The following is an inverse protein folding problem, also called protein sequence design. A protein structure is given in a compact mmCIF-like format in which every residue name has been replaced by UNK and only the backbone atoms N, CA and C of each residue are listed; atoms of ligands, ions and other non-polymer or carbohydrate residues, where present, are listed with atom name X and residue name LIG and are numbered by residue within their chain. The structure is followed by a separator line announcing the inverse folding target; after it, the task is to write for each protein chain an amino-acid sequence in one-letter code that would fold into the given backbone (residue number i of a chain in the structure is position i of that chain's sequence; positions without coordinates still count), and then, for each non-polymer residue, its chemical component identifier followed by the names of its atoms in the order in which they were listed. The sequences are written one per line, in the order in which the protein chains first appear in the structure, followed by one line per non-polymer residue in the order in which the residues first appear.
data_IF_637293452577
#
_entry.id   IF_637293452577
#
_cell.length_a   1.000
_cell.length_b   1.000
_cell.length_c   1.000
_cell.angle_alpha   90.00
_cell.angle_beta   90.00
_cell.angle_gamma   90.00
#
_symmetry.space_group_name_H-M   'P 1'
#
loop_
_entity.id
_entity.type
_entity.pdbx_description
1 polymer ?
#
# COMPACT_ATOMS: atom_id res chain seq x y z
N UNK A 1 36.57 -27.80 -12.87
CA UNK A 1 36.81 -26.69 -14.16
C UNK A 1 35.40 -27.19 -15.28
N UNK A 2 34.44 -26.00 -14.56
CA UNK A 2 33.26 -25.96 -15.35
C UNK A 2 33.33 -24.68 -16.78
N UNK A 3 33.13 -25.15 -17.71
CA UNK A 3 33.45 -24.25 -18.75
C UNK A 3 31.60 -23.47 -18.64
N UNK A 4 32.24 -21.72 -19.12
CA UNK A 4 31.00 -21.09 -18.58
C UNK A 4 29.91 -21.08 -20.17
N UNK A 5 28.73 -20.76 -19.97
CA UNK A 5 28.38 -20.94 -21.39
C UNK A 5 28.87 -19.40 -22.34
N UNK A 6 29.03 -20.02 -23.32
CA UNK A 6 29.36 -18.89 -24.57
C UNK A 6 27.98 -17.81 -25.14
N UNK A 7 26.92 -18.17 -24.03
CA UNK A 7 25.95 -17.65 -25.16
C UNK A 7 25.45 -15.96 -24.28
N UNK A 8 26.03 -15.80 -23.23
CA UNK A 8 26.46 -14.13 -22.40
C UNK A 8 27.61 -13.35 -23.65
N UNK A 9 27.95 -13.66 -24.02
CA UNK A 9 29.10 -12.96 -25.25
C UNK A 9 28.19 -12.41 -26.34
N UNK A 10 27.21 -13.48 -26.79
CA UNK A 10 26.52 -13.53 -28.05
C UNK A 10 25.31 -12.02 -27.28
N UNK A 11 24.95 -11.47 -26.96
CA UNK A 11 23.95 -10.79 -26.36
C UNK A 11 24.12 -9.35 -26.46
N UNK A 12 25.69 -8.88 -25.96
CA UNK A 12 26.76 -7.86 -25.99
C UNK A 12 27.05 -7.60 -27.70
N UNK A 13 27.12 -8.57 -28.50
CA UNK A 13 27.08 -8.60 -30.00
C UNK A 13 25.81 -7.91 -30.69
N UNK A 14 24.82 -8.21 -30.19
CA UNK A 14 23.62 -7.85 -30.29
C UNK A 14 23.23 -6.37 -30.09
N UNK A 15 23.79 -5.77 -29.56
CA UNK A 15 23.65 -4.65 -28.74
C UNK A 15 24.71 -3.60 -29.92
N UNK A 16 25.90 -4.49 -30.56
CA UNK A 16 26.63 -3.66 -31.42
C UNK A 16 26.44 -3.37 -32.64
N UNK A 17 24.42 -3.69 -33.00
CA UNK A 17 23.99 -3.38 -34.44
C UNK A 17 23.40 -1.88 -35.06
N UNK A 18 23.56 -1.17 -33.99
CA UNK A 18 23.21 0.47 -33.79
C UNK A 18 24.25 0.82 -34.80
N UNK A 19 23.95 1.88 -36.00
CA UNK A 19 25.23 2.27 -36.77
C UNK A 19 25.24 3.67 -35.87
N UNK A 20 25.08 3.43 -35.00
CA UNK A 20 25.08 5.25 -34.77
C UNK A 20 26.00 5.34 -33.21
N UNK A 21 26.57 4.50 -33.02
CA UNK A 21 27.29 4.31 -31.67
C UNK A 21 28.62 4.48 -31.77
N UNK A 22 29.61 5.80 -31.24
CA UNK A 22 31.03 5.69 -31.52
C UNK A 22 31.86 4.13 -31.58
N UNK A 23 32.57 3.97 -31.94
CA UNK A 23 33.30 2.55 -32.17
C UNK A 23 34.25 2.30 -31.88
N UNK A 24 34.89 3.30 -31.29
CA UNK A 24 36.32 3.97 -30.63
C UNK A 24 36.55 3.67 -29.37
N UNK A 25 37.25 3.01 -28.94
CA UNK A 25 38.32 2.03 -28.08
C UNK A 25 37.38 2.28 -26.23
N UNK A 26 36.26 3.38 -26.02
CA UNK A 26 35.42 2.99 -24.76
C UNK A 26 34.52 1.26 -24.80
N UNK A 27 34.32 0.75 -25.69
CA UNK A 27 33.36 -0.15 -25.92
C UNK A 27 33.87 -1.72 -25.20
N UNK A 28 35.26 -1.43 -25.00
CA UNK A 28 36.35 -3.19 -24.88
C UNK A 28 36.56 -3.36 -23.20
N UNK A 29 37.46 -1.90 -23.09
CA UNK A 29 37.90 -1.75 -21.44
C UNK A 29 36.77 -1.73 -20.48
N UNK A 30 35.82 -0.66 -20.96
CA UNK A 30 34.93 0.00 -19.75
C UNK A 30 33.62 -0.84 -19.73
N UNK A 31 33.38 -2.11 -20.88
CA UNK A 31 32.36 -2.96 -20.73
C UNK A 31 32.18 -4.08 -19.80
N UNK A 32 33.26 -4.84 -19.54
CA UNK A 32 33.97 -5.71 -18.59
C UNK A 32 33.42 -5.87 -17.37
N UNK A 33 33.32 -4.31 -16.58
CA UNK A 33 33.07 -3.95 -15.46
C UNK A 33 32.07 -4.48 -14.92
N UNK A 34 30.74 -3.52 -15.58
CA UNK A 34 29.18 -3.95 -15.14
C UNK A 34 28.76 -5.37 -15.37
N UNK A 35 29.53 -6.02 -16.56
CA UNK A 35 28.97 -7.26 -16.67
C UNK A 35 29.10 -8.35 -15.36
N UNK A 36 30.93 -7.81 -15.11
CA UNK A 36 31.06 -8.72 -13.95
C UNK A 36 30.65 -8.35 -12.65
N UNK A 37 29.76 -7.00 -12.38
CA UNK A 37 28.90 -6.99 -11.29
C UNK A 37 27.91 -7.55 -11.36
N UNK A 38 27.03 -7.78 -12.48
CA UNK A 38 25.59 -8.42 -12.86
C UNK A 38 26.35 -9.69 -12.78
N UNK A 39 27.36 -10.34 -12.70
CA UNK A 39 27.58 -12.03 -13.04
C UNK A 39 27.85 -12.19 -11.38
N UNK A 40 28.65 -11.15 -10.66
CA UNK A 40 28.85 -11.31 -9.20
C UNK A 40 27.25 -10.92 -8.33
N UNK A 41 26.36 -10.01 -9.09
CA UNK A 41 25.19 -9.87 -8.02
C UNK A 41 24.49 -11.18 -8.02
N UNK A 42 24.76 -12.71 -9.65
CA UNK A 42 23.36 -13.39 -9.76
C UNK A 42 24.16 -13.99 -8.77
N UNK A 43 25.60 -14.26 -8.21
CA UNK A 43 26.03 -14.90 -7.28
C UNK A 43 25.49 -14.49 -5.73
N UNK A 44 25.31 -13.34 -5.92
CA UNK A 44 24.45 -12.35 -4.33
C UNK A 44 23.68 -12.75 -4.12
N UNK A 45 22.45 -12.54 -5.47
CA UNK A 45 20.94 -13.16 -5.25
C UNK A 45 21.11 -14.19 -5.11
N UNK A 46 21.92 -15.73 -4.49
CA UNK A 46 21.56 -16.95 -4.04
C UNK A 46 22.52 -16.69 -2.69
N UNK A 47 22.86 -15.79 -1.92
CA UNK A 47 23.54 -15.60 -0.52
C UNK A 47 22.06 -15.47 0.36
N UNK A 48 21.76 -16.01 1.47
CA UNK A 48 20.81 -16.18 2.01
C UNK A 48 20.75 -14.75 2.63
N UNK A 49 19.71 -13.93 3.16
CA UNK A 49 20.08 -12.86 3.82
C UNK A 49 19.87 -13.07 5.23
N UNK A 50 21.37 -12.53 5.83
CA UNK A 50 21.48 -13.56 7.23
C UNK A 50 23.04 -13.44 7.23
N UNK A 51 23.56 -13.93 6.59
CA UNK A 51 25.32 -14.14 6.31
C UNK A 51 25.82 -13.00 6.77
N UNK A 52 26.83 -12.25 7.71
CA UNK A 52 27.38 -12.11 8.69
C UNK A 52 28.88 -11.77 7.55
N UNK A 53 28.39 -10.99 6.68
CA UNK A 53 29.84 -10.37 5.41
C UNK A 53 30.78 -9.19 6.62
N UNK A 54 31.84 -9.71 6.94
CA UNK A 54 32.82 -9.03 7.46
C UNK A 54 33.30 -7.71 7.24
N UNK A 55 33.50 -7.92 5.87
CA UNK A 55 33.76 -6.73 5.22
C UNK A 55 33.11 -5.91 4.89
N UNK A 56 33.94 -4.34 5.17
CA UNK A 56 32.85 -3.26 5.83
C UNK A 56 31.99 -2.87 4.61
N UNK A 57 32.83 -3.07 3.21
CA UNK A 57 31.84 -3.06 1.78
C UNK A 57 32.14 -4.00 1.02
N UNK A 58 30.86 -4.76 0.33
CA UNK A 58 30.88 -5.79 -0.55
C UNK A 58 31.61 -4.93 -1.90
N UNK A 59 32.27 -6.02 -2.41
CA UNK A 59 33.60 -5.80 -3.80
C UNK A 59 32.45 -5.24 -5.31
N UNK A 60 31.16 -5.74 -4.77
CA UNK A 60 30.48 -5.77 -5.52
C UNK A 60 29.61 -3.95 -5.82
N UNK A 61 29.56 -3.69 -4.78
CA UNK A 61 29.44 -2.36 -4.32
C UNK A 61 30.20 -1.09 -4.76
N UNK A 62 31.73 -1.72 -4.37
CA UNK A 62 32.62 -0.63 -4.90
C UNK A 62 32.67 -0.89 -6.48
N UNK A 63 32.24 -1.97 -7.17
CA UNK A 63 32.36 -1.55 -8.76
C UNK A 63 30.84 -1.17 -8.97
N UNK A 64 30.13 -0.89 -8.45
CA UNK A 64 28.63 0.27 -8.60
C UNK A 64 29.07 1.19 -8.65
N UNK A 65 29.93 1.71 -7.31
CA UNK A 65 30.20 3.51 -7.43
C UNK A 65 30.68 3.48 -8.60
N UNK A 66 32.32 2.92 -8.46
CA UNK A 66 32.99 3.13 -9.99
C UNK A 66 32.94 2.89 -11.40
N UNK A 67 31.75 2.30 -11.83
CA UNK A 67 30.57 2.08 -12.69
C UNK A 67 30.21 3.53 -12.57
N UNK A 68 29.96 3.73 -11.73
CA UNK A 68 28.51 4.78 -11.96
C UNK A 68 29.43 6.46 -12.22
N UNK A 69 30.31 6.43 -11.28
CA UNK A 69 31.54 7.75 -11.46
C UNK A 69 32.07 7.39 -12.85
N UNK A 70 32.33 6.29 -13.62
CA UNK A 70 33.77 6.15 -14.45
C UNK A 70 31.96 6.46 -16.01
N UNK A 71 31.29 5.36 -15.65
CA UNK A 71 30.71 5.48 -16.99
C UNK A 71 28.73 6.30 -16.71
N UNK A 72 28.21 6.43 -15.73
CA UNK A 72 27.02 6.73 -15.78
C UNK A 72 27.41 8.42 -15.06
N UNK A 73 27.37 8.66 -14.44
CA UNK A 73 27.62 10.30 -14.55
C UNK A 73 28.43 10.98 -15.07
N UNK A 74 29.35 10.73 -16.25
CA UNK A 74 29.70 11.75 -16.86
C UNK A 74 28.38 11.55 -18.06
N UNK A 75 27.62 10.89 -18.40
CA UNK A 75 27.14 10.72 -19.23
C UNK A 75 25.70 11.12 -18.47
N UNK A 76 25.28 11.15 -17.20
CA UNK A 76 23.89 11.57 -16.92
C UNK A 76 23.78 13.06 -17.78
N UNK A 77 22.50 13.28 -18.35
CA UNK A 77 21.94 15.02 -18.66
C UNK A 77 21.38 15.13 -17.72
N UNK A 78 21.79 16.31 -17.63
CA UNK A 78 21.79 17.99 -16.97
C UNK A 78 20.12 17.83 -16.28
N UNK A 79 19.13 17.31 -17.65
CA UNK A 79 18.12 17.55 -16.80
C UNK A 79 17.19 15.86 -17.12
N UNK A 80 16.33 15.85 -16.29
CA UNK A 80 15.46 14.22 -16.70
C UNK A 80 14.51 14.22 -18.01
N UNK A 81 14.37 15.13 -18.63
CA UNK A 81 13.27 15.50 -19.10
C UNK A 81 13.63 15.90 -20.79
N UNK A 82 14.86 16.10 -21.11
CA UNK A 82 15.46 16.20 -22.33
C UNK A 82 14.97 15.23 -23.29
N UNK A 83 14.36 15.22 -24.30
CA UNK A 83 14.02 14.37 -25.19
C UNK A 83 15.52 13.36 -25.69
N UNK A 84 15.94 12.79 -25.24
CA UNK A 84 17.01 12.05 -25.25
C UNK A 84 16.28 10.39 -25.00
N UNK A 85 15.50 10.06 -25.95
CA UNK A 85 15.38 8.80 -26.03
C UNK A 85 16.74 8.06 -25.46
N UNK A 86 16.93 7.81 -24.51
CA UNK A 86 18.13 7.45 -23.56
C UNK A 86 18.64 5.57 -24.31
N UNK A 87 19.29 5.74 -24.90
CA UNK A 87 20.03 4.26 -25.75
C UNK A 87 20.08 3.16 -24.76
N UNK A 88 19.22 2.32 -24.80
CA UNK A 88 18.22 1.25 -24.25
C UNK A 88 19.43 1.09 -23.38
N UNK A 89 20.97 0.67 -23.87
CA UNK A 89 22.18 0.10 -23.26
C UNK A 89 22.19 1.08 -21.91
N UNK A 90 22.67 2.02 -21.98
CA UNK A 90 23.20 3.30 -20.48
C UNK A 90 22.32 3.22 -19.72
N UNK A 91 20.48 2.93 -20.14
CA UNK A 91 19.36 3.07 -19.23
C UNK A 91 19.60 1.43 -18.20
N UNK A 92 20.04 0.41 -19.02
CA UNK A 92 19.97 -0.81 -18.71
C UNK A 92 21.20 -0.80 -17.81
N UNK A 93 22.56 -0.18 -17.37
CA UNK A 93 23.26 -0.01 -16.83
C UNK A 93 23.24 0.63 -15.44
N UNK A 94 22.58 1.90 -15.74
CA UNK A 94 22.12 2.53 -14.45
C UNK A 94 21.03 1.95 -13.88
N UNK A 95 19.95 1.12 -14.12
CA UNK A 95 19.30 0.14 -13.27
C UNK A 95 19.89 -1.02 -12.84
N UNK A 96 20.77 -1.67 -13.65
CA UNK A 96 21.64 -2.16 -12.72
C UNK A 96 22.27 -1.95 -11.42
N UNK A 97 23.16 -0.72 -11.47
CA UNK A 97 24.12 -0.08 -10.84
C UNK A 97 23.37 0.45 -9.61
N UNK A 98 22.21 1.19 -9.95
CA UNK A 98 21.03 1.52 -8.71
C UNK A 98 20.48 0.50 -8.12
N UNK A 99 20.50 -0.76 -8.36
CA UNK A 99 19.47 -1.88 -7.97
C UNK A 99 21.15 -2.63 -7.12
N UNK A 100 22.47 -2.59 -7.11
CA UNK A 100 23.33 -3.10 -6.67
C UNK A 100 23.36 -2.09 -5.29
N UNK A 101 23.51 -0.79 -5.62
CA UNK A 101 23.69 0.24 -4.40
C UNK A 101 22.67 0.09 -3.48
N UNK A 102 21.20 -0.09 -3.95
CA UNK A 102 20.33 -0.40 -3.15
C UNK A 102 20.40 -1.71 -2.49
N UNK A 103 20.58 -3.03 -3.05
CA UNK A 103 20.79 -4.22 -2.21
C UNK A 103 22.08 -3.83 -0.89
N UNK A 104 23.11 -2.88 -0.95
CA UNK A 104 23.84 -2.93 0.34
C UNK A 104 22.86 -1.88 1.30
N UNK A 105 22.24 -0.82 0.54
CA UNK A 105 21.14 -0.14 1.77
C UNK A 105 20.28 -1.29 2.35
N UNK A 106 20.26 -2.05 1.92
CA UNK A 106 19.13 -2.96 2.14
C UNK A 106 19.70 -3.80 3.67
N UNK A 107 20.83 -3.99 3.58
CA UNK A 107 21.92 -5.02 4.89
C UNK A 107 21.42 -4.97 5.84
N UNK A 108 21.29 -5.54 7.33
CA UNK A 108 21.30 -5.11 8.34
C UNK A 108 22.48 -4.53 8.97
N UNK A 109 23.79 -4.77 8.26
CA UNK A 109 25.07 -4.21 8.62
C UNK A 109 25.17 -2.29 8.98
N UNK A 110 24.67 -1.79 9.89
CA UNK A 110 24.75 -0.07 9.70
C UNK A 110 26.27 0.48 9.25
N UNK A 111 27.44 -0.62 9.13
CA UNK A 111 28.72 0.04 8.99
C UNK A 111 28.75 -0.02 7.77
N UNK A 112 28.09 -0.88 6.77
CA UNK A 112 28.38 -1.20 5.52
C UNK A 112 27.26 0.41 5.08
N UNK A 113 25.73 0.04 5.38
CA UNK A 113 25.06 1.01 5.75
C UNK A 113 25.56 2.78 5.29
N UNK A 114 26.38 2.92 6.21
CA UNK A 114 26.85 4.03 6.48
C UNK A 114 28.25 4.59 5.54
N UNK A 115 28.86 3.19 4.78
CA UNK A 115 29.71 3.56 4.19
C UNK A 115 29.51 3.89 2.74
N UNK A 116 27.92 2.97 2.51
CA UNK A 116 27.45 2.43 1.48
C UNK A 116 26.87 4.52 0.94
N UNK A 117 26.19 4.62 2.09
CA UNK A 117 26.06 6.06 2.33
C UNK A 117 26.13 6.98 2.11
N UNK A 118 28.09 6.78 2.46
CA UNK A 118 28.99 8.19 2.48
C UNK A 118 29.70 8.09 0.75
N UNK A 119 29.70 6.99 0.01
CA UNK A 119 29.87 6.98 -1.19
C UNK A 119 28.65 7.28 -2.41
N UNK A 120 27.20 7.26 -1.60
CA UNK A 120 26.07 7.24 -3.19
C UNK A 120 26.04 8.72 -3.05
N UNK A 121 26.20 9.41 -1.23
CA UNK A 121 25.73 10.81 -1.42
C UNK A 121 26.49 11.71 -2.61
N UNK A 122 27.61 11.92 -2.89
CA UNK A 122 27.83 12.94 -3.86
C UNK A 122 27.60 12.62 -4.69
N UNK A 123 27.43 11.00 -5.09
CA UNK A 123 26.99 10.98 -6.48
C UNK A 123 24.98 11.28 -6.63
N UNK A 124 24.87 11.27 -5.48
CA UNK A 124 23.09 11.49 -5.53
C UNK A 124 22.12 12.04 -6.44
N UNK A 125 22.89 13.79 -7.24
CA UNK A 125 22.28 14.23 -8.12
C UNK A 125 22.14 13.53 -9.71
N UNK A 126 22.96 12.56 -9.78
CA UNK A 126 23.33 11.82 -11.40
C UNK A 126 22.49 10.77 -10.78
N UNK A 127 22.32 9.89 -9.85
CA UNK A 127 21.47 9.00 -9.69
C UNK A 127 20.08 9.59 -9.41
N UNK A 128 19.20 10.60 -9.04
CA UNK A 128 18.24 11.14 -8.94
C UNK A 128 17.60 11.23 -10.17
N UNK A 129 18.45 12.00 -11.31
CA UNK A 129 18.07 12.53 -12.36
C UNK A 129 17.78 10.65 -13.27
N UNK A 130 18.88 9.72 -12.75
CA UNK A 130 18.40 8.43 -13.50
C UNK A 130 17.28 7.86 -12.84
N UNK A 131 16.97 7.70 -11.68
CA UNK A 131 15.54 7.53 -10.74
C UNK A 131 14.37 8.10 -11.55
N UNK A 132 14.64 9.40 -12.30
CA UNK A 132 13.14 10.18 -12.62
C UNK A 132 13.13 9.44 -14.20
N UNK A 133 14.16 9.15 -15.04
CA UNK A 133 14.54 8.60 -16.28
C UNK A 133 13.61 7.22 -16.11
N UNK A 134 14.26 6.71 -14.90
CA UNK A 134 13.52 5.08 -15.48
C UNK A 134 12.07 5.21 -14.78
N UNK A 135 11.84 6.25 -13.54
CA UNK A 135 10.49 5.93 -13.39
C UNK A 135 9.53 6.30 -14.73
N UNK A 136 9.93 7.74 -15.78
CA UNK A 136 9.14 7.81 -16.71
C UNK A 136 9.21 7.45 -17.98
N UNK A 137 10.23 6.87 -18.20
CA UNK A 137 10.38 6.32 -19.24
C UNK A 137 9.77 4.80 -19.58
N UNK A 138 8.48 4.12 -18.07
CA UNK A 138 8.59 2.97 -17.53
C UNK A 138 7.48 2.36 -18.23
N UNK A 139 7.42 1.69 -19.23
CA UNK A 139 6.39 0.62 -20.15
C UNK A 139 6.98 -0.60 -21.02
N UNK A 140 8.04 -0.22 -21.57
CA UNK A 140 8.68 -0.80 -22.20
C UNK A 140 9.33 -1.62 -21.08
N UNK A 141 8.34 -2.75 -21.20
CA UNK A 141 9.38 -4.35 -20.68
C UNK A 141 10.76 -4.74 -21.02
N UNK A 142 11.89 -4.55 -20.56
CA UNK A 142 13.19 -4.66 -20.82
C UNK A 142 12.87 -6.40 -20.72
N UNK A 143 12.22 -6.95 -22.31
CA UNK A 143 12.80 -8.12 -22.90
C UNK A 143 14.06 -8.58 -22.52
N UNK A 144 14.68 -9.45 -21.67
CA UNK A 144 16.34 -9.91 -21.40
C UNK A 144 16.23 -10.32 -22.78
N UNK A 145 17.59 -10.12 -23.30
CA UNK A 145 17.55 -10.81 -24.92
C UNK A 145 17.90 -12.52 -24.81
N UNK A 146 17.57 -12.62 -23.66
CA UNK A 146 17.98 -14.01 -23.67
C UNK A 146 17.00 -14.87 -22.55
N UNK A 147 16.94 -16.39 -22.94
CA UNK A 147 15.99 -17.64 -21.88
C UNK A 147 16.97 -17.61 -20.96
N UNK A 148 17.50 -16.81 -20.41
CA UNK A 148 17.67 -16.68 -18.82
C UNK A 148 17.06 -16.32 -17.98
N UNK A 149 16.14 -16.95 -17.10
CA UNK A 149 14.90 -16.31 -16.13
C UNK A 149 15.68 -15.79 -15.01
N UNK A 150 15.85 -14.48 -15.39
CA UNK A 150 15.91 -13.15 -14.14
C UNK A 150 14.76 -12.90 -13.43
N UNK A 151 14.47 -12.72 -12.38
CA UNK A 151 13.06 -12.61 -11.83
C UNK A 151 12.33 -11.61 -12.02
N UNK A 152 11.22 -11.62 -12.53
CA UNK A 152 10.64 -10.37 -12.91
C UNK A 152 10.45 -9.15 -12.47
N UNK A 153 10.65 -9.23 -10.86
CA UNK A 153 11.08 -8.04 -10.18
C UNK A 153 12.08 -7.05 -10.29
N UNK A 154 13.38 -7.89 -11.35
CA UNK A 154 14.13 -6.99 -12.43
C UNK A 154 14.27 -6.29 -13.19
N UNK A 155 13.09 -6.51 -14.17
CA UNK A 155 12.98 -6.47 -15.69
C UNK A 155 12.25 -4.80 -15.52
N UNK A 156 11.51 -4.33 -14.45
CA UNK A 156 10.91 -2.70 -15.10
C UNK A 156 12.02 -1.73 -13.95
N UNK A 157 12.04 -0.38 -14.42
CA UNK A 157 12.85 0.82 -14.19
C UNK A 157 11.75 1.01 -13.01
N UNK A 158 10.69 0.65 -12.82
CA UNK A 158 9.69 1.27 -12.07
C UNK A 158 9.91 0.65 -10.47
N UNK A 159 10.32 -1.29 -10.54
CA UNK A 159 10.38 -1.55 -9.58
C UNK A 159 11.56 -1.43 -8.69
N UNK A 160 13.18 -1.05 -9.76
CA UNK A 160 14.06 -0.34 -8.80
C UNK A 160 13.97 0.64 -8.34
N UNK A 161 13.20 1.55 -9.29
CA UNK A 161 13.04 3.10 -8.20
C UNK A 161 12.25 2.85 -6.89
N UNK A 162 11.29 2.21 -7.16
CA UNK A 162 10.60 1.85 -5.76
C UNK A 162 11.56 1.27 -4.65
N UNK A 163 12.27 0.29 -5.07
CA UNK A 163 13.07 -0.50 -4.03
C UNK A 163 14.35 0.50 -3.53
N UNK A 164 15.18 1.38 -3.94
CA UNK A 164 15.69 2.26 -3.76
C UNK A 164 14.92 3.84 -2.98
N UNK A 165 13.98 4.47 -3.28
CA UNK A 165 13.29 4.81 -2.66
C UNK A 165 12.59 4.59 -1.19
N UNK A 166 12.18 3.24 -1.24
CA UNK A 166 11.63 2.15 0.14
C UNK A 166 12.74 2.21 0.90
N UNK A 167 13.64 2.44 0.70
CA UNK A 167 15.05 1.80 1.48
C UNK A 167 15.46 3.18 2.00
N UNK A 168 15.56 4.25 1.22
CA UNK A 168 15.97 5.55 1.64
C UNK A 168 15.35 6.80 3.04
N UNK A 169 14.05 5.66 2.78
CA UNK A 169 12.67 6.26 3.29
C UNK A 169 12.28 5.68 4.49
N UNK A 170 13.17 4.58 4.69
CA UNK A 170 12.35 3.51 5.74
C UNK A 170 12.97 2.79 6.74
N UNK A 171 14.66 2.96 5.72
CA UNK A 171 15.81 2.16 6.55
C UNK A 171 16.69 3.18 7.30
N UNK A 172 15.68 4.68 7.21
CA UNK A 172 16.52 6.49 7.69
C UNK A 172 18.22 6.26 7.67
N UNK A 173 18.64 5.68 5.94
CA UNK A 173 20.17 6.33 5.76
C UNK A 173 20.78 6.97 7.02
N UNK A 174 21.83 6.49 7.75
CA UNK A 174 22.55 6.82 8.47
C UNK A 174 23.22 8.14 7.49
N UNK A 175 23.58 9.55 8.19
CA UNK A 175 24.37 10.54 7.50
C UNK A 175 25.31 9.94 6.67
N UNK A 176 25.49 10.49 5.40
CA UNK A 176 25.09 11.76 4.75
C UNK A 176 23.89 11.55 3.82
N UNK A 177 23.69 10.67 3.13
CA UNK A 177 22.75 10.45 2.65
C UNK A 177 21.28 10.94 2.44
N UNK A 178 20.89 11.08 3.84
CA UNK A 178 19.57 11.30 4.37
C UNK A 178 19.55 12.42 4.12
N UNK A 179 20.93 13.44 4.21
CA UNK A 179 20.78 14.66 4.46
C UNK A 179 20.39 15.71 2.55
N UNK A 180 20.81 14.47 2.11
CA UNK A 180 20.89 15.31 0.66
C UNK A 180 19.56 14.78 -0.17
N UNK A 181 18.78 13.18 0.73
CA UNK A 181 17.08 13.18 0.65
C UNK A 181 16.52 14.08 0.69
N UNK A 182 16.92 14.66 1.36
CA UNK A 182 15.45 16.26 2.09
C UNK A 182 16.06 17.29 1.51
N UNK A 183 17.27 17.40 0.71
CA UNK A 183 16.90 18.60 -0.28
C UNK A 183 16.45 17.99 -1.52
N UNK A 184 16.44 16.92 -1.90
CA UNK A 184 16.07 16.49 -3.55
C UNK A 184 14.97 17.14 -3.51
N UNK A 185 15.11 18.15 -5.11
CA UNK A 185 13.52 18.68 -5.62
C UNK A 185 13.12 17.25 -6.55
N UNK A 186 11.38 17.53 -6.11
CA UNK A 186 10.45 16.72 -6.45
C UNK A 186 10.35 15.49 -6.35
N UNK A 187 11.46 14.42 -5.04
CA UNK A 187 10.61 13.52 -4.51
C UNK A 187 8.89 13.32 -4.15
N UNK A 188 8.73 14.34 -3.25
CA UNK A 188 7.22 13.84 -3.51
C UNK A 188 6.49 13.67 -4.29
N UNK A 189 6.75 14.36 -5.72
CA UNK A 189 6.01 14.03 -6.97
C UNK A 189 6.55 12.61 -7.81
N UNK A 190 7.83 11.99 -7.71
CA UNK A 190 7.92 10.90 -8.40
C UNK A 190 7.01 9.65 -7.12
N UNK A 191 6.77 10.54 -6.16
CA UNK A 191 6.27 9.60 -4.83
C UNK A 191 4.53 8.94 -4.91
N UNK A 192 4.25 10.32 -5.24
CA UNK A 192 2.80 11.20 -5.53
C UNK A 192 2.10 10.10 -6.57
N UNK A 193 3.42 10.52 -7.45
CA UNK A 193 2.90 9.74 -9.26
C UNK A 193 2.86 8.02 -9.00
N UNK A 194 3.66 7.66 -8.83
CA UNK A 194 4.03 6.05 -8.30
C UNK A 194 2.74 5.62 -7.65
N UNK A 195 2.14 6.34 -6.72
CA UNK A 195 1.05 6.17 -6.14
C UNK A 195 -0.29 6.03 -6.64
N UNK A 196 0.02 7.10 -7.68
CA UNK A 196 -0.89 7.49 -8.11
C UNK A 196 -1.54 6.25 -9.54
N UNK A 197 -0.32 6.28 -10.50
CA UNK A 197 -0.51 5.62 -11.33
C UNK A 197 -0.89 3.71 -10.86
N UNK A 198 -0.06 3.67 -9.82
CA UNK A 198 -0.74 2.25 -9.21
C UNK A 198 -2.28 1.95 -8.80
N UNK A 199 -2.64 3.10 -8.91
CA UNK A 199 -4.47 3.59 -8.51
C UNK A 199 -4.93 3.06 -9.76
N UNK A 200 -4.71 3.36 -10.54
CA UNK A 200 -5.19 3.60 -12.01
C UNK A 200 -5.13 2.19 -13.00
N UNK A 201 -3.87 1.53 -12.21
CA UNK A 201 -3.72 0.10 -13.02
C UNK A 201 -4.28 -0.91 -11.87
N UNK A 202 -5.45 -1.33 -12.78
CA UNK A 202 -6.27 -2.49 -12.38
C UNK A 202 -5.76 -3.97 -12.45
N UNK A 203 -4.95 -4.02 -13.07
CA UNK A 203 -4.12 -4.88 -13.27
C UNK A 203 -2.58 -5.95 -12.24
N UNK A 204 -2.45 -4.04 -11.42
CA UNK A 204 -1.55 -4.17 -10.45
C UNK A 204 -0.03 -4.47 -10.89
N UNK A 205 0.38 -4.34 -11.90
CA UNK A 205 1.42 -4.51 -12.76
C UNK A 205 2.51 -4.20 -11.48
N UNK A 206 2.56 -3.69 -10.74
CA UNK A 206 3.67 -3.30 -9.82
C UNK A 206 2.87 -3.35 -8.45
N UNK A 207 2.09 -4.37 -8.06
CA UNK A 207 1.64 -4.68 -6.83
C UNK A 207 1.20 -3.96 -5.55
N UNK A 208 0.74 -2.35 -6.08
CA UNK A 208 0.47 -1.43 -4.96
C UNK A 208 1.70 -1.16 -3.97
N UNK A 209 3.08 -1.05 -4.42
CA UNK A 209 4.19 -1.19 -3.92
C UNK A 209 4.68 0.41 -3.66
N UNK A 210 3.65 1.49 -3.69
CA UNK A 210 3.77 2.62 -3.33
C UNK A 210 3.40 3.17 -2.36
N UNK A 211 2.05 2.21 -1.89
CA UNK A 211 1.67 2.49 -0.29
C UNK A 211 2.74 2.64 0.66
N UNK A 212 4.14 1.73 0.68
CA UNK A 212 5.02 1.58 1.82
C UNK A 212 5.67 2.93 1.77
N UNK A 213 5.63 3.47 0.28
CA UNK A 213 6.43 4.98 0.40
C UNK A 213 5.30 6.26 1.45
N UNK A 214 4.04 5.80 1.14
CA UNK A 214 3.87 6.81 1.98
C UNK A 214 3.22 6.53 3.42
N UNK A 215 4.10 5.86 3.86
CA UNK A 215 4.20 5.27 5.13
C UNK A 215 4.39 6.81 6.05
N UNK A 216 3.40 7.46 6.76
CA UNK A 216 3.26 8.49 7.82
C UNK A 216 3.22 7.89 9.31
N UNK A 217 4.35 8.78 9.57
CA UNK A 217 4.04 9.07 11.16
C UNK A 217 3.12 9.22 11.39
N UNK A 218 1.66 9.04 12.01
CA UNK A 218 0.88 9.05 12.46
C UNK A 218 0.90 10.48 12.96
N UNK A 219 1.63 10.73 13.99
CA UNK A 219 2.01 11.71 14.73
C UNK A 219 2.45 13.04 14.01
N UNK A 220 2.83 13.20 12.62
CA UNK A 220 3.45 14.43 12.07
C UNK A 220 2.85 15.18 11.04
N UNK A 221 3.16 16.08 10.79
CA UNK A 221 2.52 16.77 9.64
C UNK A 221 1.69 16.17 8.41
N UNK A 222 0.72 16.65 7.90
CA UNK A 222 0.48 15.81 6.87
C UNK A 222 2.29 15.65 5.77
N UNK A 223 2.48 14.04 5.63
CA UNK A 223 3.36 14.09 4.67
C UNK A 223 3.24 14.91 3.38
N UNK A 224 4.01 15.40 2.99
CA UNK A 224 4.23 16.86 1.89
C UNK A 224 3.38 15.95 0.49
N UNK A 225 3.86 14.55 0.65
CA UNK A 225 3.33 13.76 -0.50
C UNK A 225 1.75 14.10 -0.71
N UNK A 226 1.17 13.59 0.71
CA UNK A 226 -0.59 13.72 0.23
C UNK A 226 -1.07 15.05 -0.76
N UNK A 227 -0.26 16.12 -0.07
CA UNK A 227 -0.64 17.39 -0.58
C UNK A 227 -0.51 17.54 -2.05
N UNK A 228 0.83 16.47 -2.42
CA UNK A 228 1.09 16.21 -3.92
C UNK A 228 0.23 15.45 -4.62
N UNK A 229 -0.19 14.39 -3.95
CA UNK A 229 -1.06 13.25 -4.32
C UNK A 229 -2.58 14.48 -4.84
N UNK A 230 -3.11 15.31 -3.98
CA UNK A 230 -4.17 15.81 -4.21
C UNK A 230 -4.06 16.97 -5.42
N UNK A 231 -2.88 17.63 -5.75
CA UNK A 231 -2.79 18.74 -6.43
C UNK A 231 -2.18 17.91 -8.39
N UNK A 232 -2.04 16.85 -7.87
CA UNK A 232 -1.83 16.32 -8.92
C UNK A 232 -3.11 15.35 -9.45
N UNK A 233 -4.11 14.91 -8.95
CA UNK A 233 -5.67 14.87 -9.00
C UNK A 233 -6.26 16.37 -9.31
N UNK A 234 -5.99 17.05 -9.66
CA UNK A 234 -6.45 18.38 -10.31
C UNK A 234 -6.88 18.96 -8.70
N UNK A 235 -6.26 18.60 -7.41
CA UNK A 235 -6.77 19.67 -5.95
C UNK A 235 -8.09 18.75 -5.93
N UNK A 236 -8.45 17.91 -6.53
CA UNK A 236 -10.15 17.46 -5.65
C UNK A 236 -9.71 15.81 -4.80
N UNK A 237 -10.19 16.59 -3.82
CA UNK A 237 -10.42 15.50 -2.83
C UNK A 237 -10.86 13.94 -2.80
N UNK A 238 -12.28 14.03 -3.78
CA UNK A 238 -12.77 13.01 -3.78
C UNK A 238 -12.78 12.21 -5.14
N UNK A 239 -11.93 12.49 -5.68
CA UNK A 239 -11.12 11.68 -6.60
C UNK A 239 -9.80 10.65 -6.10
N UNK A 240 -9.22 11.71 -5.03
CA UNK A 240 -8.01 10.80 -3.85
C UNK A 240 -8.55 9.95 -3.19
N UNK A 241 -9.88 9.90 -2.94
CA UNK A 241 -10.87 9.15 -2.28
C UNK A 241 -10.72 8.23 -2.70
N UNK A 242 -11.37 8.36 -4.10
CA UNK A 242 -12.17 7.05 -5.27
C UNK A 242 -10.85 6.44 -5.64
N UNK A 243 -9.97 7.08 -5.73
CA UNK A 243 -8.55 6.25 -5.90
C UNK A 243 -7.94 5.05 -5.24
N UNK A 244 -7.81 6.13 -3.73
CA UNK A 244 -7.23 5.03 -2.44
C UNK A 244 -8.66 3.81 -2.58
N UNK A 245 -9.42 4.31 -2.80
CA UNK A 245 -10.68 2.92 -2.41
C UNK A 245 -10.53 1.90 -3.77
N UNK A 246 -10.45 2.40 -4.77
CA UNK A 246 -10.14 1.45 -6.01
C UNK A 246 -8.52 0.75 -5.81
N UNK A 247 -7.49 1.70 -5.18
CA UNK A 247 -6.35 0.50 -4.88
C UNK A 247 -6.50 -0.27 -3.72
N UNK A 248 -7.30 -0.02 -2.68
CA UNK A 248 -7.57 -1.31 -1.98
C UNK A 248 -8.80 -2.00 -2.34
N UNK A 249 -9.43 -2.01 -3.48
CA UNK A 249 -10.23 -2.61 -4.00
C UNK A 249 -9.30 -3.79 -5.05
N UNK A 250 -8.76 -3.35 -5.55
CA UNK A 250 -7.90 -3.75 -6.94
C UNK A 250 -6.86 -4.72 -6.12
N UNK A 251 -6.15 -4.33 -5.05
CA UNK A 251 -5.06 -5.12 -4.29
C UNK A 251 -5.90 -6.45 -3.70
N UNK A 252 -7.21 -6.56 -3.40
CA UNK A 252 -7.52 -7.19 -2.46
C UNK A 252 -8.39 -8.27 -2.76
N UNK A 253 -8.33 -7.97 -4.36
CA UNK A 253 -8.89 -8.95 -5.73
C UNK A 253 -7.50 -10.07 -6.20
N UNK A 254 -6.95 -9.59 -5.95
CA UNK A 254 -5.44 -10.59 -6.55
C UNK A 254 -5.35 -11.34 -6.14
N UNK A 255 -5.34 -12.98 -6.49
CA UNK A 255 -5.27 -14.17 -6.03
C UNK A 255 -4.40 -13.98 -4.63
N UNK A 256 -3.25 -13.09 -4.94
CA UNK A 256 -2.43 -13.51 -3.72
C UNK A 256 -2.08 -11.77 -3.39
N UNK A 257 -2.82 -11.17 -2.48
CA UNK A 257 -3.08 -9.97 -2.11
C UNK A 257 -1.96 -9.15 -1.81
N UNK A 258 -0.73 -8.26 -2.01
CA UNK A 258 0.10 -7.39 -1.21
C UNK A 258 -0.65 -6.51 0.37
N UNK A 259 -0.78 -7.58 1.51
CA UNK A 259 -1.49 -7.35 2.45
C UNK A 259 -0.73 -6.36 3.08
N UNK A 260 0.61 -6.13 3.18
CA UNK A 260 1.21 -4.95 3.71
C UNK A 260 0.83 -3.80 3.19
N UNK A 261 0.95 -3.86 1.67
CA UNK A 261 0.20 -2.30 0.66
C UNK A 261 -0.69 -2.11 1.65
N UNK A 262 -1.87 -3.11 1.78
CA UNK A 262 -3.13 -3.13 1.62
C UNK A 262 -3.32 -2.30 3.22
N UNK A 263 -2.79 -2.81 4.18
CA UNK A 263 -2.38 -2.03 5.90
C UNK A 263 -2.31 -0.44 5.22
N UNK A 264 -0.91 -0.35 4.79
CA UNK A 264 -0.73 1.16 4.77
C UNK A 264 -2.18 1.96 3.95
N UNK A 265 -2.35 1.15 2.98
CA UNK A 265 -3.65 2.25 2.68
C UNK A 265 -4.73 1.95 3.47
N UNK A 266 -4.85 1.26 4.26
CA UNK A 266 -5.99 1.51 5.53
C UNK A 266 -5.67 2.13 6.85
N UNK A 267 -4.51 2.41 6.77
CA UNK A 267 -3.96 3.40 7.82
C UNK A 267 -4.57 5.07 7.38
N UNK A 268 -3.74 4.55 5.92
CA UNK A 268 -4.01 6.23 5.18
C UNK A 268 -5.67 6.80 5.68
N UNK A 269 -6.67 5.77 5.16
CA UNK A 269 -8.27 5.66 5.71
C UNK A 269 -8.56 6.00 6.92
N UNK A 270 -7.65 5.59 7.68
CA UNK A 270 -7.96 5.78 8.98
C UNK A 270 -7.33 6.74 9.94
N UNK A 271 -6.48 7.08 9.90
CA UNK A 271 -6.06 8.70 9.97
C UNK A 271 -6.43 9.59 9.42
N UNK A 272 -7.26 9.83 8.93
CA UNK A 272 -8.05 10.79 8.27
C UNK A 272 -9.68 10.57 8.62
N UNK A 273 -9.70 9.66 9.67
CA UNK A 273 -10.90 9.75 10.80
C UNK A 273 -10.72 9.67 11.92
N UNK A 274 -8.94 9.65 12.33
CA UNK A 274 -8.93 10.34 13.87
C UNK A 274 -9.27 11.36 14.51
N UNK A 275 -9.74 11.35 15.66
CA UNK A 275 -9.77 12.49 15.77
C UNK A 275 -8.79 13.44 16.85
N UNK A 276 -7.99 12.54 17.26
CA UNK A 276 -7.01 13.46 18.38
C UNK A 276 -5.65 13.59 17.63
N UNK A 277 -5.41 13.05 16.13
CA UNK A 277 -4.88 13.55 15.26
C UNK A 277 -4.68 14.85 15.15
N UNK A 278 -3.42 15.50 15.60
CA UNK A 278 -2.84 16.93 15.21
C UNK A 278 -2.84 17.39 14.05
N UNK A 279 -2.31 16.47 13.17
CA UNK A 279 -2.17 16.07 11.58
C UNK A 279 -3.58 16.79 10.98
N UNK A 280 -3.09 17.39 9.81
CA UNK A 280 -4.10 17.92 9.03
C UNK A 280 -4.79 16.57 7.96
N UNK A 281 -5.96 16.70 8.29
CA UNK A 281 -7.04 15.77 7.52
C UNK A 281 -7.31 16.19 6.41
N UNK A 282 -6.90 15.98 5.69
CA UNK A 282 -7.10 17.04 4.05
C UNK A 282 -8.28 15.84 3.22
N UNK A 283 -7.99 14.90 3.77
CA UNK A 283 -9.56 13.72 3.06
C UNK A 283 -10.58 13.93 3.65
N UNK A 284 -10.26 13.79 4.93
CA UNK A 284 -12.04 13.34 5.68
C UNK A 284 -12.67 13.88 5.52
N UNK A 285 -13.13 15.18 4.89
CA UNK A 285 -14.41 15.66 4.16
C UNK A 285 -14.91 14.51 2.97
N UNK A 286 -14.14 14.29 2.30
CA UNK A 286 -14.20 13.75 1.15
C UNK A 286 -14.74 12.29 1.80
N UNK A 287 -14.21 11.14 2.01
CA UNK A 287 -14.32 10.59 3.20
C UNK A 287 -15.65 10.15 3.71
N UNK A 288 -16.04 11.38 4.27
CA UNK A 288 -17.32 11.08 4.79
C UNK A 288 -18.50 11.71 4.25
N UNK A 289 -18.36 11.95 3.41
CA UNK A 289 -19.72 12.46 2.35
C UNK A 289 -19.75 11.39 1.17
N UNK A 290 -18.44 10.54 0.77
CA UNK A 290 -18.53 9.53 -0.55
C UNK A 290 -19.62 8.55 -0.46
N UNK A 291 -20.37 8.71 -1.53
CA UNK A 291 -21.47 7.86 -1.38
C UNK A 291 -21.42 6.12 -1.49
N UNK A 292 -20.21 5.76 -1.19
CA UNK A 292 -20.33 4.56 -1.70
C UNK A 292 -18.92 3.52 -0.81
N UNK A 293 -18.48 4.91 0.53
CA UNK A 293 -17.68 4.47 1.14
C UNK A 293 -17.85 3.19 2.72
N UNK A 294 -19.02 3.65 3.00
CA UNK A 294 -19.42 2.40 3.88
C UNK A 294 -19.64 0.56 2.64
N UNK A 295 -20.38 1.10 2.00
CA UNK A 295 -20.61 -0.12 1.24
C UNK A 295 -19.63 -0.87 0.92
N UNK A 296 -18.63 -0.05 0.05
CA UNK A 296 -17.29 -0.60 -0.49
C UNK A 296 -15.97 -1.07 0.58
N UNK A 297 -16.48 -0.42 2.00
CA UNK A 297 -15.36 -1.11 3.17
C UNK A 297 -15.88 -2.76 3.80
N UNK A 298 -16.96 -2.40 3.89
CA UNK A 298 -18.32 -3.93 3.85
C UNK A 298 -18.10 -4.68 2.99
N UNK A 299 -17.69 -4.64 1.43
CA UNK A 299 -17.46 -5.78 0.80
C UNK A 299 -15.91 -6.19 0.37
N UNK A 300 -15.21 -4.99 1.18
CA UNK A 300 -13.63 -5.46 1.34
C UNK A 300 -13.02 -6.44 2.40
N UNK A 301 -14.19 -6.44 3.58
CA UNK A 301 -14.30 -7.09 4.77
C UNK A 301 -14.77 -8.88 4.23
N UNK A 302 -15.60 -8.06 3.42
CA UNK A 302 -16.15 -9.99 3.23
C UNK A 302 -14.59 -10.47 2.11
N UNK A 303 -14.09 -9.78 1.25
CA UNK A 303 -13.42 -10.78 1.07
C UNK A 303 -12.08 -10.53 1.49
N UNK A 304 -11.96 -9.82 2.43
CA UNK A 304 -10.51 -10.21 3.32
C UNK A 304 -11.22 -11.95 4.17
N UNK A 305 -12.00 -11.48 4.46
CA UNK A 305 -12.51 -13.11 5.20
C UNK A 305 -12.63 -14.49 4.11
N UNK A 306 -12.80 -14.41 2.97
CA UNK A 306 -12.73 -15.54 2.37
C UNK A 306 -11.03 -15.72 2.10
N UNK A 307 -10.49 -14.37 1.89
CA UNK A 307 -8.86 -14.92 1.71
C UNK A 307 -8.38 -15.71 3.13
N UNK A 308 -9.16 -14.89 4.29
CA UNK A 308 -8.95 -15.61 5.92
C UNK A 308 -8.76 -16.94 5.75
N UNK A 309 -10.00 -17.77 4.94
CA UNK A 309 -10.21 -18.79 5.16
C UNK A 309 -9.43 -19.77 4.36
N UNK A 310 -9.18 -19.21 3.13
CA UNK A 310 -8.08 -20.02 2.57
C UNK A 310 -6.15 -19.47 2.84
N UNK A 311 -6.34 -18.98 3.20
CA UNK A 311 -4.98 -18.57 3.62
C UNK A 311 -4.55 -17.84 4.67
N UNK A 312 -4.76 -18.30 6.12
CA UNK A 312 -5.21 -17.74 7.32
C UNK A 312 -3.62 -17.24 7.58
N UNK A 313 -3.42 -15.88 8.18
CA UNK A 313 -2.17 -15.14 8.77
C UNK A 313 -2.84 -13.99 9.29
N UNK A 314 -1.95 -13.52 10.57
CA UNK A 314 -2.03 -12.65 10.96
C UNK A 314 -2.55 -11.37 10.74
N UNK A 315 -1.69 -10.66 9.31
CA UNK A 315 -1.76 -9.72 8.57
C UNK A 315 -3.04 -9.90 8.32
N UNK A 316 -3.81 -10.60 7.93
CA UNK A 316 -5.28 -10.20 7.11
C UNK A 316 -6.16 -9.83 8.65
N UNK A 317 -6.25 -10.88 9.46
CA UNK A 317 -6.96 -10.23 10.73
C UNK A 317 -6.53 -8.78 11.34
N UNK A 318 -5.74 -8.60 11.33
CA UNK A 318 -5.20 -7.18 11.35
C UNK A 318 -6.28 -6.15 10.42
N UNK A 319 -5.85 -6.30 9.48
CA UNK A 319 -6.41 -5.51 7.91
C UNK A 319 -7.67 -5.60 8.75
N UNK A 320 -8.39 -6.64 8.66
CA UNK A 320 -9.94 -6.69 8.96
C UNK A 320 -10.17 -5.85 10.37
N UNK A 321 -9.33 -5.11 11.72
CA UNK A 321 -9.43 -4.33 12.23
C UNK A 321 -9.43 -3.46 12.00
N UNK A 322 -8.45 -2.67 11.17
CA UNK A 322 -8.40 -1.34 11.32
C UNK A 322 -9.93 -1.16 10.03
N UNK A 323 -9.78 -1.57 9.23
CA UNK A 323 -11.10 -1.30 8.59
C UNK A 323 -12.15 -1.08 9.37
N UNK A 324 -12.65 -2.27 10.30
CA UNK A 324 -13.77 -2.07 11.49
C UNK A 324 -13.59 -1.00 12.11
N UNK A 325 -12.74 -0.02 12.68
CA UNK A 325 -12.30 0.60 13.10
C UNK A 325 -12.56 1.97 12.29
N UNK A 326 -12.22 1.93 11.06
CA UNK A 326 -12.12 3.16 10.12
C UNK A 326 -13.99 3.08 9.88
N UNK A 327 -14.64 1.63 9.68
CA UNK A 327 -16.11 1.90 9.67
C UNK A 327 -17.12 2.68 10.87
N UNK A 328 -16.29 2.38 12.57
CA UNK A 328 -17.15 2.44 12.95
C UNK A 328 -16.67 3.88 13.25
N UNK A 329 -15.33 4.39 13.04
CA UNK A 329 -14.98 6.11 13.49
C UNK A 329 -15.65 6.71 12.31
N UNK A 330 -16.04 6.44 11.11
CA UNK A 330 -16.96 7.29 9.88
C UNK A 330 -18.48 7.28 10.66
N UNK A 331 -18.96 5.63 11.20
CA UNK A 331 -20.85 5.71 11.77
C UNK A 331 -20.67 6.75 12.89
N UNK A 332 -19.39 7.10 13.81
CA UNK A 332 -19.06 7.91 14.83
C UNK A 332 -19.54 9.11 14.61
N UNK A 333 -18.82 9.86 13.31
CA UNK A 333 -18.93 11.15 12.63
C UNK A 333 -20.25 11.45 12.69
N UNK A 334 -20.26 10.49 10.90
CA UNK A 334 -21.90 10.83 10.99
C UNK A 334 -23.17 10.59 11.00
N UNK A 335 -22.96 9.76 12.13
CA UNK A 335 -24.10 9.25 13.11
C UNK A 335 -25.25 8.63 12.09
N UNK A 336 -26.54 9.13 11.88
CA UNK A 336 -28.10 8.39 11.98
C UNK A 336 -27.72 8.41 10.39
N UNK A 337 -27.37 8.67 9.48
CA UNK A 337 -27.47 8.04 7.87
C UNK A 337 -25.97 7.53 7.42
N UNK A 338 -24.78 7.24 8.14
CA UNK A 338 -24.11 6.24 7.73
C UNK A 338 -24.51 4.98 8.67
N UNK A 339 -24.97 5.02 9.93
CA UNK A 339 -25.74 3.70 10.27
C UNK A 339 -27.00 3.17 9.55
N UNK A 340 -27.63 3.82 8.85
CA UNK A 340 -28.71 3.53 7.93
C UNK A 340 -28.12 3.02 6.73
N UNK A 341 -26.97 3.50 5.98
CA UNK A 341 -26.16 2.75 5.61
C UNK A 341 -25.76 1.30 5.37
N UNK A 342 -25.13 1.49 6.81
CA UNK A 342 -23.89 0.49 7.22
C UNK A 342 -25.07 -0.45 7.31
N UNK A 343 -26.92 -0.25 7.93
CA UNK A 343 -27.22 -1.27 8.57
C UNK A 343 -27.60 -1.85 6.95
N UNK A 344 -28.17 -1.12 5.60
CA UNK A 344 -28.18 -2.05 4.50
C UNK A 344 -26.82 -2.64 3.95
N UNK A 345 -26.30 -2.94 4.83
CA UNK A 345 -25.46 -3.83 4.74
C UNK A 345 -24.88 -5.45 4.38
N UNK A 346 -24.50 -6.34 4.43
CA UNK A 346 -24.00 -7.55 5.49
C UNK A 346 -23.43 -7.43 5.90
N UNK A 347 -22.65 -6.47 7.20
CA UNK A 347 -22.26 -5.93 7.89
C UNK A 347 -22.35 -7.04 9.38
N UNK A 348 -23.44 -7.07 9.52
CA UNK A 348 -23.76 -8.07 10.61
C UNK A 348 -23.48 -9.74 10.53
N UNK A 349 -24.17 -10.23 9.58
CA UNK A 349 -23.60 -11.37 8.78
C UNK A 349 -21.84 -11.87 9.34
N UNK A 350 -21.02 -10.45 8.71
CA UNK A 350 -19.81 -10.57 8.51
C UNK A 350 -19.28 -10.55 10.16
N UNK A 351 -19.34 -10.00 10.97
CA UNK A 351 -19.09 -9.47 12.53
C UNK A 351 -19.48 -10.97 12.93
N UNK A 352 -20.04 -11.42 12.65
CA UNK A 352 -20.68 -13.22 13.70
C UNK A 352 -19.88 -13.91 12.70
N UNK A 353 -19.07 -13.82 11.65
CA UNK A 353 -18.09 -14.62 11.22
C UNK A 353 -17.05 -14.49 11.37
N UNK A 354 -16.61 -13.15 11.75
CA UNK A 354 -15.31 -12.77 11.83
C UNK A 354 -15.21 -13.72 13.78
N UNK A 355 -16.06 -13.04 14.70
CA UNK A 355 -16.24 -13.94 15.82
C UNK A 355 -16.15 -15.58 15.80
N UNK A 356 -16.47 -15.97 15.34
CA UNK A 356 -16.35 -17.31 15.24
C UNK A 356 -14.88 -17.91 13.89
N UNK A 357 -14.45 -16.75 13.24
CA UNK A 357 -12.75 -17.61 12.65
C UNK A 357 -11.98 -17.12 13.91
N UNK A 358 -12.52 -16.42 15.08
CA UNK A 358 -11.30 -15.84 16.09
C UNK A 358 -11.38 -16.53 17.20
N UNK A 359 -10.55 -17.61 17.10
CA UNK A 359 -10.69 -18.90 18.84
C UNK A 359 -9.95 -17.97 19.93
N UNK A 360 -9.29 -16.97 19.41
CA UNK A 360 -8.23 -16.25 20.07
C UNK A 360 -8.57 -14.75 19.87
N UNK A 361 -9.36 -13.97 19.78
CA UNK A 361 -9.88 -12.89 19.68
C UNK A 361 -8.97 -12.03 20.70
N UNK A 362 -8.03 -11.20 21.10
CA UNK A 362 -7.62 -10.35 21.81
C UNK A 362 -8.56 -9.35 22.37
N UNK A 363 -8.67 -9.14 23.88
CA UNK A 363 -9.72 -8.94 24.22
C UNK A 363 -10.22 -7.14 24.05
N UNK A 364 -9.28 -6.63 23.58
CA UNK A 364 -9.31 -5.45 22.83
C UNK A 364 -9.80 -5.57 21.36
N UNK A 365 -10.52 -6.36 20.41
CA UNK A 365 -11.15 -6.63 19.24
C UNK A 365 -12.56 -6.74 20.02
N UNK A 366 -13.20 -7.23 21.25
CA UNK A 366 -14.34 -7.47 21.32
C UNK A 366 -15.03 -6.58 22.17
N UNK A 367 -14.08 -5.27 21.99
CA UNK A 367 -14.70 -4.35 22.91
C UNK A 367 -14.98 -3.25 22.02
N UNK A 368 -14.78 -3.23 20.64
CA UNK A 368 -14.35 -2.51 19.59
C UNK A 368 -16.45 -3.40 18.62
N UNK A 369 -16.03 -4.14 18.70
CA UNK A 369 -17.51 -5.38 18.20
C UNK A 369 -18.55 -4.92 19.08
N UNK A 370 -18.61 -4.87 20.74
CA UNK A 370 -19.63 -4.50 21.69
C UNK A 370 -19.78 -3.08 21.28
N UNK A 371 -19.26 -1.92 21.37
CA UNK A 371 -18.83 -0.92 20.72
C UNK A 371 -20.22 -0.61 19.72
N UNK A 372 -19.49 -1.36 18.79
CA UNK A 372 -20.65 -0.80 17.28
C UNK A 372 -22.32 -1.80 17.39
N UNK A 373 -22.01 -3.03 18.13
CA UNK A 373 -23.35 -3.14 18.00
C UNK A 373 -24.49 -2.97 18.67
N UNK A 374 -23.80 -2.38 19.88
CA UNK A 374 -24.79 -1.76 21.36
C UNK A 374 -24.66 -0.09 20.94
N UNK A 375 -23.56 0.84 20.89
CA UNK A 375 -23.76 2.05 20.86
C UNK A 375 -24.00 2.32 19.47
N UNK A 376 -23.65 2.30 18.37
CA UNK A 376 -24.09 2.89 16.67
C UNK A 376 -25.10 1.86 16.33
N UNK A 377 -25.30 0.57 16.22
CA UNK A 377 -26.29 0.10 15.62
C UNK A 377 -27.55 0.16 16.76
N UNK A 378 -27.49 -0.37 17.77
CA UNK A 378 -28.23 -0.36 19.12
C UNK A 378 -29.01 0.93 19.76
N UNK A 379 -28.37 1.80 19.45
CA UNK A 379 -28.89 3.26 19.76
C UNK A 379 -29.62 4.05 18.66
N UNK A 380 -29.25 3.26 17.50
CA UNK A 380 -30.79 3.46 16.17
C UNK A 380 -31.86 2.76 16.07
N UNK A 381 -31.51 2.13 16.78
CA UNK A 381 -33.25 1.18 16.68
C UNK A 381 -34.51 1.48 16.58
N UNK A 382 -34.20 2.30 17.46
CA UNK A 382 -35.84 3.50 17.65
C UNK A 382 -36.35 3.88 16.16
N UNK A 383 -35.53 4.11 15.56
CA UNK A 383 -35.55 4.31 14.20
C UNK A 383 -36.00 3.68 13.19
N UNK A 384 -37.75 3.61 12.92
CA UNK A 384 -38.02 2.49 12.08
C UNK A 384 -37.19 1.80 10.85
N UNK A 385 -36.46 2.72 10.02
CA UNK A 385 -35.66 1.85 8.62
C UNK A 385 -34.66 1.16 9.50
N UNK A 386 -33.59 1.71 10.57
CA UNK A 386 -32.73 1.26 11.05
C UNK A 386 -33.41 -0.44 11.83
N UNK A 387 -34.19 0.09 12.46
CA UNK A 387 -34.85 -1.26 13.14
C UNK A 387 -35.20 -2.52 12.54
N UNK A 388 -36.16 -2.05 11.23
CA UNK A 388 -36.50 -3.22 10.22
C UNK A 388 -35.46 -4.09 9.66
N UNK A 389 -34.03 -3.07 8.77
CA UNK A 389 -33.15 -4.09 8.47
C UNK A 389 -32.52 -4.37 9.29
N UNK A 390 -32.02 -3.99 10.50
CA UNK A 390 -31.35 -4.63 11.31
C UNK A 390 -31.96 -6.16 12.06
N UNK A 391 -33.51 -5.93 11.89
CA UNK A 391 -34.55 -6.90 12.59
C UNK A 391 -34.25 -8.14 11.39
N UNK A 392 -34.12 -7.57 10.33
CA UNK A 392 -34.23 -8.74 8.45
C UNK A 392 -33.25 -9.39 8.49
N UNK A 393 -31.64 -8.56 9.06
CA UNK A 393 -30.70 -9.34 9.25
C UNK A 393 -30.04 -10.10 10.14
N UNK A 394 -30.46 -9.70 11.23
CA UNK A 394 -30.25 -10.91 12.11
C UNK A 394 -31.54 -11.70 11.59
N UNK A 395 -32.61 -12.36 11.40
CA UNK A 395 -33.54 -13.21 10.93
C UNK A 395 -32.73 -14.16 10.22
N UNK A 396 -31.33 -13.65 9.41
CA UNK A 396 -30.94 -14.64 8.66
C UNK A 396 -30.30 -15.95 9.10
N UNK A 397 -30.18 -17.38 8.60
CA UNK A 397 -30.14 -18.53 8.96
C UNK A 397 -28.56 -18.63 9.56
N UNK A 398 -27.85 -18.17 8.88
CA UNK A 398 -26.16 -17.43 9.45
C UNK A 398 -26.02 -16.80 10.28
N UNK A 399 -26.70 -15.48 10.99
CA UNK A 399 -26.95 -15.39 12.30
C UNK A 399 -27.74 -15.87 13.40
N UNK A 400 -28.76 -16.46 13.12
CA UNK A 400 -29.55 -17.27 13.94
C UNK A 400 -29.18 -18.58 14.46
N UNK A 401 -28.31 -19.27 14.19
CA UNK A 401 -27.65 -20.55 13.95
C UNK A 401 -25.95 -20.49 15.11
N UNK A 402 -25.88 -18.67 14.26
CA UNK A 402 -24.29 -19.17 15.09
C UNK A 402 -24.05 -18.07 16.37
N UNK A 403 -25.53 -17.66 17.08
CA UNK A 403 -25.75 -16.41 17.84
C UNK A 403 -25.00 -17.36 19.42
N UNK A 404 -25.00 -18.73 19.49
CA UNK A 404 -24.66 -19.47 20.75
C UNK A 404 -23.42 -19.60 21.01
N UNK A 405 -22.32 -18.35 20.11
CA UNK A 405 -21.09 -18.57 20.73
C UNK A 405 -20.07 -17.26 20.95
N UNK A 406 -19.35 -17.58 22.07
CA UNK A 406 -18.78 -16.20 22.39
C UNK A 406 -19.26 -14.66 22.89
N UNK A 407 -18.16 -14.05 23.02
CA UNK A 407 -18.85 -12.41 23.61
C UNK A 407 -19.83 -11.81 22.08
N UNK A 408 -19.47 -12.03 21.22
CA UNK A 408 -20.49 -11.04 20.10
C UNK A 408 -21.39 -11.66 19.64
N UNK A 409 -21.78 -13.63 20.27
CA UNK A 409 -22.79 -14.08 20.20
C UNK A 409 -23.93 -13.29 20.99
N UNK A 410 -23.31 -13.04 22.61
CA UNK A 410 -23.88 -12.48 23.28
C UNK A 410 -24.44 -10.52 23.11
N UNK A 411 -23.94 -9.88 22.30
CA UNK A 411 -24.17 -8.80 21.94
C UNK A 411 -24.74 -8.91 20.93
N UNK A 412 -25.04 -9.72 20.02
CA UNK A 412 -26.22 -9.90 19.20
C UNK A 412 -27.75 -10.43 19.84
N UNK A 413 -27.70 -11.16 20.84
CA UNK A 413 -28.30 -11.70 21.82
C UNK A 413 -29.13 -10.44 22.66
N UNK A 414 -28.11 -9.63 23.32
CA UNK A 414 -28.72 -8.31 23.75
C UNK A 414 -29.53 -7.16 22.85
N UNK A 415 -28.81 -7.04 21.40
CA UNK A 415 -29.47 -6.29 20.32
C UNK A 415 -30.73 -6.96 20.00
N UNK A 416 -31.18 -8.53 19.98
CA UNK A 416 -32.23 -8.90 19.42
C UNK A 416 -32.74 -8.80 20.66
N UNK A 417 -32.79 -8.65 21.89
CA UNK A 417 -33.48 -8.46 23.14
C UNK A 417 -33.91 -6.93 23.14
N UNK A 418 -33.21 -6.20 22.76
CA UNK A 418 -33.36 -4.78 22.71
C UNK A 418 -34.50 -4.04 21.34
N UNK A 419 -34.09 -5.13 20.44
CA UNK A 419 -35.11 -5.25 19.36
C UNK A 419 -36.77 -5.43 19.73
N UNK A 420 -37.10 -6.54 20.58
CA UNK A 420 -37.62 -7.33 21.53
C UNK A 420 -38.82 -6.43 21.80
N UNK A 421 -38.12 -5.58 23.04
CA UNK A 421 -38.59 -4.61 23.65
C UNK A 421 -39.27 -3.76 22.99
N UNK A 422 -38.34 -2.95 21.81
CA UNK A 422 -38.80 -1.90 21.15
C UNK A 422 -40.52 -2.40 20.70
N UNK A 423 -40.11 -3.61 20.14
CA UNK A 423 -41.46 -4.03 19.09
C UNK A 423 -42.46 -4.06 20.22
N UNK A 424 -42.25 -4.08 21.48
CA UNK A 424 -43.36 -4.93 23.00
C UNK A 424 -43.70 -2.97 22.71
N UNK A 425 -43.04 -2.15 23.06
CA UNK A 425 -43.05 -0.76 23.33
C UNK A 425 -44.65 0.21 22.30
N UNK A 426 -43.65 -0.35 20.73
CA UNK A 426 -44.55 0.06 19.70
C UNK A 426 -46.26 -0.52 19.48
N UNK A 427 -46.16 -2.19 20.27
CA UNK A 427 -47.89 -2.66 20.18
C UNK A 427 -48.40 -2.08 20.89
N UNK A 428 -47.89 -1.55 22.02
CA UNK A 428 -48.23 -0.65 23.44
C UNK A 428 -48.67 0.78 22.53
N UNK A 429 -48.06 1.21 21.92
CA UNK A 429 -48.48 3.01 21.50
C UNK A 429 -49.25 2.62 20.36
N UNK A 430 -49.41 1.87 19.50
CA UNK A 430 -50.25 1.59 18.25
C UNK A 430 -51.91 0.96 19.41
N UNK A 431 -51.97 0.46 20.50
CA UNK A 431 -53.14 0.19 21.01
C UNK A 431 -53.54 1.55 22.10
N UNK A 432 -53.05 2.40 22.18
CA UNK A 432 -53.15 3.54 23.01
C UNK A 432 -53.85 4.80 21.97
N UNK A 433 -53.05 4.84 20.55
CA UNK A 433 -53.24 5.28 19.35
C UNK A 433 -54.42 4.93 18.71
N UNK A 434 -55.07 3.90 18.82
CA UNK A 434 -56.13 3.26 18.56
C UNK A 434 -57.74 4.10 19.60
N UNK A 435 -57.32 3.98 20.64
CA UNK A 435 -58.09 4.72 21.98
C UNK A 435 -58.22 5.90 22.45
N UNK A 436 -57.08 6.96 21.39
CA UNK A 436 -57.48 8.08 21.88
C UNK A 436 -57.41 9.18 20.87
N UNK A 437 -59.00 9.26 20.30
CA UNK A 437 -58.79 10.42 18.90
C UNK A 437 -57.98 11.62 19.23
N UNK A 438 -56.95 11.91 18.27
CA UNK A 438 -56.79 13.15 18.23
C UNK A 438 -55.29 13.80 19.32
N UNK A 439 -54.46 13.41 18.46
CA UNK A 439 -53.04 14.39 19.15
C UNK A 439 -52.44 14.37 18.27
N UNK A 440 -52.54 15.14 17.20
CA UNK A 440 -51.06 15.45 16.56
C UNK A 440 -49.80 15.95 17.81
N UNK A 441 -48.97 15.40 17.48
CA UNK A 441 -47.65 15.49 18.50
C UNK A 441 -46.55 15.99 17.40
N UNK A 442 -46.36 17.02 17.36
CA UNK A 442 -45.12 17.70 16.90
C UNK A 442 -43.69 17.45 17.52
N UNK A 443 -42.70 17.34 16.86
CA UNK A 443 -41.36 17.18 17.13
C UNK A 443 -40.57 18.00 16.77
N UNK A 444 -39.68 18.39 17.44
CA UNK A 444 -38.62 19.27 18.01
C UNK A 444 -37.37 18.51 17.68
#
# INVERSE_FOLDING_TARGET
MLKLPINILISLECCHTSKDFPRDRIAEEHFNFPLQALLDYKDISRVPVGQNLTLPIPPFFTRAIEGWTTFIHPYTPHHAFAECSPWDTVRCYAHVLISSMTLVLETENRKQIEAASSQIAPLWHSVWIWLQILHYGGDSSFAPPTEGHLPPVYTSGRAAVFRMLNVLLYNKPQIPLREVLIKTERLDEIIATMWIDEGLDVNATNGFQASHLIRSDPLTAPPPFLLEIVARCGGNTDDVVRLLLCRIKHNIKQSTPDLESLKQDYNLLWGQLERDNTGIMLLRQAILFHPAFITTMVDMISLLLEHQRSQPTPLISECISIQLDTIFRHVYIMGFDSVLQLAETTILSLLTQISLASVSTPKSKAVYFSMALQIFIGRFTFYRPVFVLVRRSLMTPDVAHRRRIGLIGQHMIALQSHIGAWLKIRKLETQHVLDCGNLRMFWV
#
